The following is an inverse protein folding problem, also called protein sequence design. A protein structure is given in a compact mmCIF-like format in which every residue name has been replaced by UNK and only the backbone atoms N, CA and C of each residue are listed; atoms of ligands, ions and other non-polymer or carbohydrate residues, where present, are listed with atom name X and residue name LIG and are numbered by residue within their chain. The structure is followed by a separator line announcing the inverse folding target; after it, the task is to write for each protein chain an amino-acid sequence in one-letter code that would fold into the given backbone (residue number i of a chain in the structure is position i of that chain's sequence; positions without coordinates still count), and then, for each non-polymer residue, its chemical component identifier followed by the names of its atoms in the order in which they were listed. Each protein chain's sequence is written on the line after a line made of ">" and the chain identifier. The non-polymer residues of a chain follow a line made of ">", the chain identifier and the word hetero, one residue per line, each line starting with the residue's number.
data_IF_981260309388
#
_entry.id   IF_981260309388
#
_cell.length_a   1.000
_cell.length_b   1.000
_cell.length_c   1.000
_cell.angle_alpha   90.00
_cell.angle_beta   90.00
_cell.angle_gamma   90.00
#
_symmetry.space_group_name_H-M   'P 1'
#
loop_
_entity.id
_entity.type
_entity.pdbx_description
1 polymer ?
#
# COMPACT_ATOMS: atom_id res chain seq x y z
N UNK A 1 -5.28 -35.08 20.17
CA UNK A 1 -4.16 -34.19 19.81
C UNK A 1 -2.99 -35.37 19.20
N UNK A 2 -2.86 -36.89 19.54
CA UNK A 2 -1.74 -37.63 19.51
C UNK A 2 -2.61 -38.05 18.36
N UNK A 3 -2.84 -37.57 17.25
CA UNK A 3 -2.74 -37.84 15.27
C UNK A 3 -2.18 -37.07 14.83
N UNK A 4 -2.14 -35.58 15.65
CA UNK A 4 -1.47 -34.66 14.73
C UNK A 4 0.33 -34.49 14.82
N UNK A 5 1.16 -33.47 14.17
CA UNK A 5 2.52 -33.25 14.38
C UNK A 5 2.69 -33.17 15.88
N UNK A 6 4.13 -33.44 16.16
CA UNK A 6 4.24 -33.17 17.84
C UNK A 6 3.88 -31.59 18.03
N UNK A 7 5.07 -30.43 16.93
CA UNK A 7 4.85 -29.17 16.98
C UNK A 7 3.41 -28.63 17.09
N UNK A 8 2.46 -29.25 16.21
CA UNK A 8 0.93 -29.09 16.24
C UNK A 8 0.40 -29.41 17.80
N UNK A 9 0.80 -30.69 18.58
CA UNK A 9 0.73 -30.86 19.51
C UNK A 9 0.53 -30.03 21.01
N UNK A 10 1.82 -29.74 21.09
CA UNK A 10 2.49 -28.96 21.96
C UNK A 10 1.59 -27.00 22.01
N UNK A 11 1.53 -26.71 20.75
CA UNK A 11 0.97 -25.66 20.82
C UNK A 11 -0.33 -25.86 20.79
N UNK A 12 -1.57 -26.42 20.49
CA UNK A 12 -2.27 -27.05 20.76
C UNK A 12 -2.85 -27.08 22.41
N UNK A 13 -1.82 -27.63 22.61
CA UNK A 13 -1.87 -27.91 24.22
C UNK A 13 -1.83 -26.74 25.11
N UNK A 14 -0.80 -25.84 24.95
CA UNK A 14 -0.78 -24.95 25.83
C UNK A 14 -1.93 -23.57 25.08
N UNK A 15 -2.30 -23.52 24.07
CA UNK A 15 -3.44 -22.74 23.99
C UNK A 15 -4.74 -22.99 24.64
N UNK A 16 -4.93 -24.33 24.60
CA UNK A 16 -6.31 -24.73 25.32
C UNK A 16 -6.06 -24.83 26.91
N UNK A 17 -4.83 -24.62 27.43
CA UNK A 17 -4.38 -24.49 29.10
C UNK A 17 -5.07 -22.76 29.09
N UNK A 18 -4.84 -22.34 28.18
CA UNK A 18 -4.50 -20.33 28.38
C UNK A 18 -6.51 -20.42 27.98
N UNK A 19 -6.85 -21.08 27.99
CA UNK A 19 -8.08 -20.78 27.62
C UNK A 19 -9.23 -20.74 26.01
N UNK A 20 -8.25 -20.96 25.12
CA UNK A 20 -8.24 -20.63 23.88
C UNK A 20 -9.19 -22.11 23.21
N UNK A 21 -9.91 -21.35 22.15
CA UNK A 21 -10.82 -22.84 21.58
C UNK A 21 -10.59 -23.25 20.44
N UNK A 22 -10.71 -24.38 20.00
CA UNK A 22 -10.35 -25.38 18.67
C UNK A 22 -10.94 -24.05 17.86
N UNK A 23 -12.31 -23.48 17.79
CA UNK A 23 -12.83 -22.55 16.85
C UNK A 23 -11.77 -21.07 16.62
N UNK A 24 -11.30 -20.49 17.57
CA UNK A 24 -10.38 -19.43 17.59
C UNK A 24 -8.91 -19.77 16.53
N UNK A 25 -8.92 -20.93 16.78
CA UNK A 25 -7.53 -21.48 15.96
C UNK A 25 -7.83 -22.42 14.47
N UNK A 26 -9.04 -22.64 14.35
CA UNK A 26 -9.21 -23.21 12.93
C UNK A 26 -10.09 -22.54 12.33
N UNK A 27 -10.63 -21.21 12.74
CA UNK A 27 -11.98 -20.61 12.06
C UNK A 27 -10.99 -20.03 10.75
N UNK A 28 -11.75 -20.01 10.06
CA UNK A 28 -11.49 -19.43 8.46
C UNK A 28 -10.43 -20.87 7.81
N UNK A 29 -10.10 -21.87 8.21
CA UNK A 29 -9.45 -22.96 7.92
C UNK A 29 -10.72 -23.86 7.30
N UNK A 30 -11.14 -24.49 7.86
CA UNK A 30 -12.75 -25.34 7.80
C UNK A 30 -13.28 -24.58 7.03
N UNK A 31 -13.92 -23.55 7.53
CA UNK A 31 -14.92 -22.42 6.57
C UNK A 31 -14.40 -21.43 5.99
N UNK A 32 -14.08 -21.05 4.99
CA UNK A 32 -13.30 -19.76 4.55
C UNK A 32 -14.15 -18.91 5.00
N UNK A 33 -13.54 -17.62 5.57
CA UNK A 33 -13.85 -16.41 6.38
C UNK A 33 -14.04 -15.65 4.29
N UNK A 34 -15.75 -14.48 5.08
CA UNK A 34 -15.73 -13.89 3.25
C UNK A 34 -14.64 -13.40 3.25
N UNK A 35 -14.31 -13.05 1.72
CA UNK A 35 -13.06 -12.14 1.18
C UNK A 35 -14.01 -10.83 1.54
N UNK A 36 -13.76 -10.21 2.39
CA UNK A 36 -14.11 -8.55 2.88
C UNK A 36 -13.73 -7.88 1.60
N UNK A 37 -12.76 -8.39 0.77
CA UNK A 37 -12.58 -7.52 -0.66
C UNK A 37 -13.44 -7.49 -1.27
N UNK A 38 -14.09 -8.37 -1.41
CA UNK A 38 -15.53 -8.19 -2.33
C UNK A 38 -16.46 -7.46 -2.13
N UNK A 39 -16.59 -6.96 -0.76
CA UNK A 39 -17.63 -5.67 -0.44
C UNK A 39 -16.90 -4.92 -0.19
N UNK A 40 -15.93 -4.00 -1.20
CA UNK A 40 -15.14 -3.17 -1.77
C UNK A 40 -16.26 -1.54 -2.30
N UNK A 41 -16.81 -1.25 -1.80
CA UNK A 41 -17.39 -0.09 -2.27
C UNK A 41 -17.45 1.39 -2.85
N UNK A 42 -15.79 1.35 -2.68
CA UNK A 42 -15.22 2.77 -2.89
C UNK A 42 -14.99 3.06 -4.47
N UNK A 43 -15.35 2.50 -5.45
CA UNK A 43 -14.87 2.69 -6.82
C UNK A 43 -15.41 3.37 -7.60
N UNK A 44 -14.50 3.90 -8.48
CA UNK A 44 -15.00 5.12 -9.46
C UNK A 44 -15.96 4.81 -10.44
N UNK A 45 -16.46 3.70 -10.66
CA UNK A 45 -17.37 2.99 -11.87
C UNK A 45 -18.52 3.89 -12.17
N UNK A 46 -19.47 4.15 -11.49
CA UNK A 46 -20.30 4.75 -11.84
C UNK A 46 -20.23 6.76 -10.81
N UNK A 47 -18.95 6.95 -10.85
CA UNK A 47 -18.56 8.19 -10.25
C UNK A 47 -18.29 9.34 -11.35
N UNK A 48 -18.50 10.38 -11.22
CA UNK A 48 -17.81 11.82 -12.38
C UNK A 48 -16.76 12.26 -11.53
N UNK A 49 -15.25 12.26 -12.11
CA UNK A 49 -14.11 12.07 -11.38
C UNK A 49 -13.74 13.41 -12.64
N UNK A 50 -13.01 14.77 -11.69
CA UNK A 50 -13.13 15.74 -11.85
C UNK A 50 -11.11 15.83 -12.58
N UNK A 51 -11.02 16.49 -13.66
CA UNK A 51 -9.43 16.48 -13.96
C UNK A 51 -8.33 17.44 -12.84
N UNK A 52 -7.33 16.84 -12.53
CA UNK A 52 -6.80 17.08 -11.40
C UNK A 52 -7.07 17.09 -9.36
N UNK A 53 -7.87 15.66 -9.85
CA UNK A 53 -8.25 15.22 -8.73
C UNK A 53 -7.71 14.11 -8.59
N UNK A 54 -7.25 13.99 -7.27
CA UNK A 54 -5.97 13.08 -6.59
C UNK A 54 -7.46 11.30 -6.21
N UNK A 55 -6.72 10.49 -6.55
CA UNK A 55 -7.77 9.41 -6.17
C UNK A 55 -6.58 8.25 -5.70
N UNK A 56 -6.95 7.64 -5.25
CA UNK A 56 -6.23 6.11 -4.47
C UNK A 56 -6.27 4.74 -5.52
N UNK A 57 -5.27 3.95 -5.63
CA UNK A 57 -5.51 2.71 -6.16
C UNK A 57 -6.34 2.05 -5.41
N UNK A 58 -7.45 0.82 -5.50
CA UNK A 58 -8.28 0.77 -4.22
C UNK A 58 -7.35 -0.31 -3.69
N UNK A 59 -8.41 -1.68 -2.74
CA UNK A 59 -7.91 -2.42 -2.44
C UNK A 59 -7.11 -3.68 -3.17
N UNK A 60 -7.17 -3.53 -4.49
CA UNK A 60 -6.49 -4.13 -5.35
C UNK A 60 -5.12 -3.95 -6.00
N UNK A 61 -4.05 -4.83 -6.59
CA UNK A 61 -3.20 -3.89 -7.65
C UNK A 61 -3.77 -3.61 -8.88
N UNK A 62 -4.20 -2.35 -9.34
CA UNK A 62 -4.21 -2.24 -10.95
C UNK A 62 -3.17 -2.20 -11.90
N UNK A 63 -3.37 -3.00 -13.06
CA UNK A 63 -2.56 -2.33 -14.77
C UNK A 63 -3.06 -0.73 -14.99
N UNK A 64 -2.15 -0.29 -15.24
CA UNK A 64 -1.75 1.25 -16.08
C UNK A 64 -1.28 0.84 -17.21
N UNK A 65 -2.36 1.22 -18.60
CA UNK A 65 -1.33 1.10 -19.71
C UNK A 65 -1.37 2.45 -20.33
N UNK A 66 -0.96 1.77 -21.67
CA UNK A 66 -1.20 2.98 -22.86
C UNK A 66 -2.48 3.13 -23.42
N UNK A 67 -2.71 4.34 -24.58
CA UNK A 67 -3.88 4.10 -25.12
C UNK A 67 -3.75 2.65 -25.97
N UNK A 68 -3.22 2.43 -26.14
CA UNK A 68 -3.21 0.84 -26.96
C UNK A 68 -3.23 -0.24 -26.27
N UNK A 69 -3.40 -0.28 -24.86
CA UNK A 69 -3.54 -1.15 -24.15
C UNK A 69 -1.89 -2.03 -23.54
N UNK A 70 -1.00 -1.74 -24.33
CA UNK A 70 0.26 -1.88 -23.62
C UNK A 70 0.29 -1.67 -22.47
N UNK A 71 0.59 -2.73 -21.16
CA UNK A 71 0.59 -2.58 -20.08
C UNK A 71 2.09 -1.94 -19.71
N UNK A 72 1.76 -0.60 -19.15
CA UNK A 72 2.92 0.27 -18.12
C UNK A 72 3.58 -0.03 -17.30
N UNK A 73 2.38 -0.46 -16.19
CA UNK A 73 2.90 -0.27 -14.36
C UNK A 73 2.28 -1.17 -14.24
N UNK A 74 2.19 -1.93 -13.28
CA UNK A 74 1.69 -2.64 -12.00
C UNK A 74 1.41 -1.26 -10.44
N UNK A 75 0.08 -0.67 -10.80
CA UNK A 75 0.09 -0.16 -9.12
C UNK A 75 -0.12 -0.58 -8.08
N UNK A 76 0.23 -0.03 -6.86
CA UNK A 76 -0.30 -0.97 -5.52
C UNK A 76 -1.34 -0.43 -4.88
N UNK A 77 -2.03 -1.04 -4.05
CA UNK A 77 -2.73 -0.82 -3.15
C UNK A 77 -2.86 0.56 -2.81
N UNK A 78 -3.93 1.32 -2.89
CA UNK A 78 -3.71 2.80 -2.18
C UNK A 78 -2.56 4.02 -2.73
N UNK A 79 -2.32 3.37 -4.07
CA UNK A 79 -1.17 4.35 -4.25
C UNK A 79 -2.03 5.39 -4.86
N UNK A 80 -1.60 6.64 -4.44
CA UNK A 80 -2.03 7.97 -4.80
C UNK A 80 -1.97 8.35 -6.55
N UNK A 81 -2.90 8.86 -6.94
CA UNK A 81 -2.62 9.18 -8.60
C UNK A 81 -3.61 10.02 -8.87
N UNK A 82 -3.10 11.15 -9.46
CA UNK A 82 -3.36 12.18 -9.63
C UNK A 82 -4.26 12.21 -11.47
N UNK A 83 -5.63 12.46 -11.37
CA UNK A 83 -6.65 12.33 -12.60
C UNK A 83 -6.33 13.61 -14.17
N UNK A 84 -5.65 12.91 -15.33
CA UNK A 84 -5.77 13.75 -16.17
C UNK A 84 -6.42 13.90 -17.15
N UNK A 85 -7.07 13.35 -17.15
CA UNK A 85 -8.47 12.68 -18.19
C UNK A 85 -9.08 11.42 -17.59
N UNK A 86 -10.57 12.37 -18.16
CA UNK A 86 -11.48 11.14 -17.94
C UNK A 86 -11.99 10.06 -18.90
N UNK A 87 -12.47 9.42 -19.38
CA UNK A 87 -13.78 8.98 -20.37
C UNK A 87 -14.62 7.83 -19.42
N UNK A 88 -15.15 7.39 -20.24
CA UNK A 88 -16.78 6.65 -19.47
C UNK A 88 -16.02 5.39 -18.90
N UNK A 89 -15.30 4.75 -18.93
CA UNK A 89 -14.41 3.46 -18.06
C UNK A 89 -13.23 3.45 -17.37
N UNK A 90 -12.55 4.29 -18.10
CA UNK A 90 -11.39 4.49 -17.65
C UNK A 90 -10.75 5.98 -17.19
N UNK A 91 -9.92 5.98 -16.75
CA UNK A 91 -8.83 7.06 -16.48
C UNK A 91 -7.82 7.40 -16.59
N UNK A 92 -7.30 8.32 -17.43
CA UNK A 92 -5.73 8.71 -17.20
C UNK A 92 -4.83 9.09 -16.22
N UNK A 93 -4.23 8.68 -15.62
CA UNK A 93 -3.61 8.98 -14.28
C UNK A 93 -2.44 9.36 -14.95
N UNK A 94 -2.00 10.03 -13.61
CA UNK A 94 -0.19 10.54 -13.62
C UNK A 94 0.03 10.04 -12.25
N UNK A 95 1.30 9.39 -12.08
CA UNK A 95 2.20 8.83 -11.05
C UNK A 95 3.32 9.63 -10.73
N UNK A 96 3.65 10.31 -9.74
CA UNK A 96 5.19 10.90 -9.41
C UNK A 96 5.69 9.96 -8.11
N UNK A 97 6.78 9.99 -8.47
CA UNK A 97 7.66 8.39 -7.73
C UNK A 97 8.56 8.42 -7.63
N UNK A 98 9.75 7.69 -6.22
CA UNK A 98 10.93 7.88 -6.44
C UNK A 98 11.18 6.49 -6.93
N UNK A 99 12.44 6.59 -7.80
CA UNK A 99 12.82 5.04 -8.04
C UNK A 99 14.70 5.22 -7.78
N UNK A 100 15.00 4.15 -7.03
CA UNK A 100 16.49 3.96 -7.21
C UNK A 100 17.23 3.67 -8.37
N UNK A 101 18.54 3.73 -8.74
CA UNK A 101 19.39 3.72 -9.91
C UNK A 101 19.73 2.03 -10.23
N UNK A 102 20.03 1.30 -8.42
CA UNK A 102 20.08 -0.40 -8.45
C UNK A 102 18.88 -0.61 -8.86
N UNK A 103 17.49 -0.05 -8.83
CA UNK A 103 16.48 -0.71 -8.78
C UNK A 103 15.25 0.29 -9.53
N UNK A 104 15.42 0.38 -10.97
CA UNK A 104 14.61 1.43 -11.95
C UNK A 104 13.08 1.37 -11.71
N UNK A 105 13.35 0.08 -11.84
CA UNK A 105 11.36 -0.53 -12.36
C UNK A 105 10.37 -0.02 -11.28
N UNK A 106 10.74 -0.09 -10.48
CA UNK A 106 10.37 -0.35 -8.73
C UNK A 106 10.16 1.35 -8.43
N UNK A 107 8.98 2.13 -8.17
CA UNK A 107 8.23 3.17 -8.18
C UNK A 107 8.03 3.23 -6.55
N UNK A 108 8.92 4.22 -5.47
CA UNK A 108 8.63 3.85 -4.43
C UNK A 108 8.10 5.37 -3.80
N UNK A 109 6.84 5.27 -2.77
CA UNK A 109 6.37 6.42 -1.80
C UNK A 109 7.80 7.85 -1.71
N UNK A 110 8.88 7.03 -1.26
CA UNK A 110 9.47 8.01 -0.42
C UNK A 110 11.04 7.52 -0.48
N UNK A 111 12.17 8.11 -0.75
CA UNK A 111 13.42 7.90 -0.59
C UNK A 111 13.63 7.38 1.07
N UNK A 112 14.61 6.13 0.85
CA UNK A 112 14.98 4.88 1.81
C UNK A 112 13.42 4.73 2.54
N UNK A 113 12.42 4.65 2.30
CA UNK A 113 11.48 3.61 2.74
C UNK A 113 11.07 2.72 1.38
N UNK A 114 10.81 1.64 1.67
CA UNK A 114 10.80 0.32 0.30
C UNK A 114 9.23 0.34 0.62
N UNK A 115 8.65 1.43 0.38
CA UNK A 115 7.22 1.23 -0.18
C UNK A 115 6.68 1.16 -1.21
N UNK A 116 6.19 0.11 -2.34
CA UNK A 116 6.44 -0.12 -3.28
C UNK A 116 5.19 0.88 -4.16
N UNK A 117 4.79 1.90 -4.60
CA UNK A 117 4.01 2.45 -5.18
C UNK A 117 3.40 2.11 -6.77
N UNK A 118 4.57 1.28 -6.99
CA UNK A 118 4.30 0.83 -8.93
C UNK A 118 5.41 -0.17 -8.88
N UNK A 119 5.40 -1.02 -9.66
CA UNK A 119 6.42 -1.76 -10.89
C UNK A 119 6.15 -1.69 -12.17
N UNK A 120 7.25 -0.83 -13.00
CA UNK A 120 6.62 -1.01 -14.16
C UNK A 120 7.35 -2.25 -14.93
N UNK A 121 7.12 -1.50 -16.15
CA UNK A 121 7.05 -2.78 -17.39
C UNK A 121 8.59 -2.75 -17.92
N UNK A 122 9.26 -2.96 -19.02
CA UNK A 122 10.54 -2.48 -19.91
C UNK A 122 9.57 -1.39 -20.89
N UNK A 123 8.55 -1.12 -21.15
CA UNK A 123 8.00 -0.28 -21.85
C UNK A 123 7.26 0.85 -20.81
N UNK A 124 6.87 0.62 -19.72
CA UNK A 124 6.37 1.95 -18.23
C UNK A 124 8.39 2.62 -18.11
N UNK A 125 9.39 1.82 -18.14
CA UNK A 125 10.85 2.49 -17.85
C UNK A 125 11.32 3.42 -19.09
N UNK A 126 11.08 3.29 -20.34
CA UNK A 126 11.38 3.68 -21.33
C UNK A 126 10.42 5.03 -21.47
N UNK A 127 9.24 4.77 -20.74
CA UNK A 127 7.92 6.13 -21.23
C UNK A 127 7.95 7.06 -19.77
N UNK A 128 8.53 6.87 -18.81
CA UNK A 128 8.80 7.76 -16.97
C UNK A 128 9.89 8.92 -17.70
N UNK A 129 9.26 9.75 -16.76
CA UNK A 129 10.51 10.97 -17.26
C UNK A 129 10.87 11.31 -15.95
N UNK A 130 12.03 11.18 -15.83
CA UNK A 130 12.73 12.01 -14.37
C UNK A 130 12.55 13.18 -14.10
N UNK A 131 12.14 13.43 -13.34
CA UNK A 131 11.38 14.95 -13.01
C UNK A 131 12.61 15.73 -11.86
N UNK A 132 13.22 14.88 -10.96
CA UNK A 132 14.17 15.38 -9.99
C UNK A 132 15.35 14.60 -9.50
N UNK A 133 16.27 14.76 -9.03
CA UNK A 133 16.95 13.55 -8.24
C UNK A 133 17.44 13.89 -7.06
N UNK A 134 17.88 12.92 -6.19
CA UNK A 134 18.45 13.02 -4.52
C UNK A 134 19.62 12.07 -4.59
N UNK A 135 20.96 12.18 -3.99
CA UNK A 135 21.51 11.03 -3.47
C UNK A 135 21.38 10.78 -1.93
N UNK A 136 21.48 9.90 -1.21
CA UNK A 136 21.04 9.16 -0.17
C UNK A 136 22.38 9.63 0.65
N UNK A 137 22.61 9.45 1.63
CA UNK A 137 23.72 9.46 2.75
C UNK A 137 24.35 8.21 3.10
N UNK A 138 23.80 7.31 1.93
CA UNK A 138 24.36 6.48 2.03
C UNK A 138 25.42 6.05 -0.10
N UNK A 139 25.30 7.10 -0.42
CA UNK A 139 25.88 7.35 -2.27
C UNK A 139 24.76 6.22 -2.75
N UNK A 140 23.58 6.26 -2.90
CA UNK A 140 22.33 5.46 -3.27
C UNK A 140 21.65 7.20 -4.16
N UNK A 141 21.80 7.10 -5.71
CA UNK A 141 20.77 7.54 -6.26
C UNK A 141 19.64 7.28 -6.70
N UNK A 142 18.88 8.38 -6.20
CA UNK A 142 17.32 8.66 -6.48
C UNK A 142 16.53 9.24 -7.09
N UNK A 143 15.95 9.02 -8.35
CA UNK A 143 15.17 10.15 -9.36
C UNK A 143 13.66 9.86 -8.93
N UNK A 144 13.14 10.97 -8.68
CA UNK A 144 11.53 11.30 -8.59
C UNK A 144 11.41 11.33 -10.08
N UNK A 145 10.72 10.79 -10.41
CA UNK A 145 10.05 10.31 -11.70
C UNK A 145 8.46 10.36 -12.15
N UNK A 146 8.38 10.63 -12.96
CA UNK A 146 6.55 11.07 -13.46
C UNK A 146 6.66 10.31 -14.26
N UNK A 147 5.41 9.50 -14.56
CA UNK A 147 4.62 8.54 -15.53
C UNK A 147 2.76 8.64 -15.63
N UNK A 148 2.73 8.76 -17.12
CA UNK A 148 1.03 8.51 -17.07
C UNK A 148 0.76 7.39 -17.74
N UNK A 149 -0.45 6.82 -17.62
CA UNK A 149 -1.63 5.84 -18.21
C UNK A 149 -2.61 5.61 -17.54
N UNK A 150 -3.74 4.84 -18.28
CA UNK A 150 -4.52 4.82 -18.45
C UNK A 150 -4.92 3.44 -17.09
N UNK A 151 -6.28 3.49 -16.68
CA UNK A 151 -6.74 3.29 -15.82
C UNK A 151 -7.90 2.51 -15.15
N UNK A 152 -8.80 1.70 -15.54
CA UNK A 152 -10.04 1.22 -15.40
C UNK A 152 -10.45 2.06 -14.12
N UNK A 153 -11.67 2.16 -14.15
CA UNK A 153 -12.28 3.40 -12.71
C UNK A 153 -12.70 2.49 -11.72
N UNK A 154 -13.08 0.83 -12.21
CA UNK A 154 -13.15 0.08 -10.90
C UNK A 154 -12.60 -0.07 -10.14
N UNK A 155 -10.90 0.08 -10.46
CA UNK A 155 -10.21 -0.19 -9.40
C UNK A 155 -9.51 1.16 -8.65
N UNK A 156 -9.70 2.12 -8.63
CA UNK A 156 -9.98 3.10 -8.10
C UNK A 156 -10.77 3.34 -7.04
N UNK A 157 -10.28 4.85 -6.61
CA UNK A 157 -11.57 5.23 -4.84
C UNK A 157 -10.94 6.71 -4.97
N UNK A 158 -12.24 7.28 -4.58
CA UNK A 158 -11.93 8.52 -4.36
C UNK A 158 -11.07 9.02 -3.18
N UNK A 159 -10.89 8.17 -2.37
CA UNK A 159 -9.88 8.82 -1.23
C UNK A 159 -9.42 7.38 -0.76
N UNK A 160 -8.40 7.84 -0.25
CA UNK A 160 -7.48 6.82 0.14
C UNK A 160 -7.74 5.69 1.82
N UNK A 161 -8.82 6.87 2.58
CA UNK A 161 -9.29 6.48 3.20
C UNK A 161 -10.22 4.98 3.50
N UNK A 162 -10.97 5.19 2.46
CA UNK A 162 -12.04 3.36 2.31
C UNK A 162 -10.47 2.42 1.95
N UNK A 163 -9.98 2.87 1.28
CA UNK A 163 -8.83 1.36 1.34
C UNK A 163 -8.31 0.89 2.50
N UNK A 164 -7.75 1.95 3.19
CA UNK A 164 -6.81 1.53 4.28
C UNK A 164 -7.47 1.00 5.53
N UNK A 165 -9.46 1.64 5.67
CA UNK A 165 -10.35 1.38 6.32
C UNK A 165 -10.31 -0.42 6.50
N UNK A 166 -10.54 -0.93 5.02
CA UNK A 166 -10.49 -2.06 4.86
C UNK A 166 -9.29 -3.33 5.04
N UNK A 167 -8.46 -2.32 4.80
CA UNK A 167 -6.79 -3.27 5.48
C UNK A 167 -6.99 -3.39 6.49
N UNK A 168 -7.42 -2.33 6.99
CA UNK A 168 -7.28 -2.08 8.87
C UNK A 168 -8.15 -3.61 9.49
N UNK A 169 -9.43 -3.37 9.01
CA UNK A 169 -10.51 -4.59 9.35
C UNK A 169 -10.21 -5.98 9.54
N UNK A 170 -9.26 -6.36 7.66
CA UNK A 170 -8.58 -7.21 7.66
C UNK A 170 -7.56 -7.53 8.28
N UNK A 171 -6.46 -7.05 8.85
CA UNK A 171 -5.44 -7.15 9.49
C UNK A 171 -5.46 -7.31 11.03
N UNK A 172 -6.93 -7.04 11.49
CA UNK A 172 -7.87 -6.89 12.85
C UNK A 172 -7.93 -8.01 12.77
N UNK A 173 -8.59 -8.33 11.54
CA UNK A 173 -9.45 -9.71 11.82
C UNK A 173 -8.75 -10.98 11.78
N UNK A 174 -7.56 -10.59 10.88
CA UNK A 174 -6.52 -12.23 10.40
C UNK A 174 -5.74 -12.22 11.62
N UNK A 175 -5.25 -11.15 12.01
CA UNK A 175 -3.83 -11.43 12.90
C UNK A 175 -4.13 -11.28 14.17
N UNK A 176 -5.87 -10.67 14.23
CA UNK A 176 -6.09 -10.93 16.16
C UNK A 176 -6.87 -12.01 16.54
N UNK A 177 -6.40 -12.95 15.52
CA UNK A 177 -7.21 -14.32 15.64
C UNK A 177 -6.10 -15.28 16.75
N UNK A 178 -5.04 -14.41 17.32
CA UNK A 178 -4.37 -15.37 18.32
C UNK A 178 -4.28 -14.64 19.15
N UNK A 179 -4.00 -13.22 19.15
CA UNK A 179 -3.27 -11.92 20.23
C UNK A 179 -3.76 -10.90 19.44
N UNK A 180 -3.28 -9.79 20.64
CA UNK A 180 -3.68 -8.72 19.86
C UNK A 180 -2.42 -7.97 18.79
N UNK A 181 -2.71 -7.66 17.23
CA UNK A 181 -2.14 -7.28 16.55
C UNK A 181 -0.93 -6.10 17.13
N UNK A 182 0.12 -6.05 16.29
CA UNK A 182 1.01 -5.56 16.04
C UNK A 182 0.24 -4.11 16.21
N UNK A 183 0.63 -2.98 16.57
CA UNK A 183 0.74 -1.64 16.11
C UNK A 183 1.61 -1.07 15.01
N UNK A 184 0.86 -0.78 14.29
CA UNK A 184 0.79 -0.21 12.82
C UNK A 184 2.41 0.50 13.36
N UNK A 185 2.48 1.29 14.07
CA UNK A 185 3.64 2.38 14.54
C UNK A 185 4.75 1.33 15.43
N UNK A 186 4.40 0.16 15.71
CA UNK A 186 6.25 -1.07 16.07
C UNK A 186 7.03 -0.53 15.39
N UNK A 187 6.89 -1.40 14.38
CA UNK A 187 7.62 -1.46 13.35
C UNK A 187 7.83 -0.25 12.30
N UNK A 188 8.98 -0.15 11.42
CA UNK A 188 9.18 0.62 10.47
C UNK A 188 9.08 0.15 9.15
N UNK A 189 9.00 0.66 8.37
CA UNK A 189 8.40 0.47 6.74
C UNK A 189 9.00 -0.52 6.38
N UNK A 190 10.53 -0.63 6.32
CA UNK A 190 11.32 -1.65 5.95
C UNK A 190 11.17 -3.00 6.88
N UNK A 191 11.01 -2.99 7.62
CA UNK A 191 10.81 -3.65 8.61
C UNK A 191 9.19 -4.52 8.56
N UNK A 192 8.42 -4.09 8.80
CA UNK A 192 7.34 -4.39 8.25
C UNK A 192 6.51 -5.65 7.24
N UNK A 193 7.28 -5.54 6.14
CA UNK A 193 7.72 -6.93 5.39
C UNK A 193 7.52 -8.36 5.72
N UNK A 194 8.96 -8.09 6.23
CA UNK A 194 9.69 -9.43 6.91
C UNK A 194 8.44 -10.20 8.66
N UNK A 195 8.54 -9.49 8.98
CA UNK A 195 7.42 -9.26 10.22
C UNK A 195 6.14 -9.90 9.78
N UNK A 196 5.39 -9.27 8.64
CA UNK A 196 3.83 -9.76 7.91
C UNK A 196 4.54 -10.89 7.19
N UNK A 197 5.19 -11.50 6.59
CA UNK A 197 6.00 -12.47 6.41
C UNK A 197 5.81 -13.92 7.44
N UNK A 198 6.86 -13.49 8.43
CA UNK A 198 6.42 -14.45 9.03
C UNK A 198 5.49 -15.07 9.95
N UNK A 199 4.23 -14.14 10.02
CA UNK A 199 2.59 -14.34 10.75
C UNK A 199 1.87 -14.41 9.49
N UNK A 200 2.04 -14.51 8.22
CA UNK A 200 0.42 -13.52 7.00
C UNK A 200 0.34 -15.35 6.96
N UNK A 201 1.21 -16.68 7.12
CA UNK A 201 0.35 -17.80 6.87
C UNK A 201 -0.78 -18.41 8.31
N UNK A 202 -0.12 -18.34 9.45
CA UNK A 202 -1.24 -18.36 10.53
C UNK A 202 -1.99 -17.63 10.38
N UNK A 203 -1.93 -15.99 10.12
CA UNK A 203 -3.47 -15.15 9.79
C UNK A 203 -4.28 -15.73 9.13
N UNK A 204 -4.04 -16.45 7.54
CA UNK A 204 -4.87 -16.87 6.80
C UNK A 204 -5.09 -15.62 5.93
N UNK A 205 -4.45 -14.88 5.70
CA UNK A 205 -4.18 -13.71 4.43
C UNK A 205 -4.28 -14.52 3.08
N UNK A 206 -5.11 -14.20 2.12
CA UNK A 206 -4.90 -14.77 0.46
C UNK A 206 -4.15 -13.74 0.02
N UNK A 207 -3.26 -13.97 -0.94
CA UNK A 207 -2.65 -13.07 -1.79
C UNK A 207 -2.73 -11.48 -1.76
N UNK A 208 -3.89 -11.64 -2.49
CA UNK A 208 -4.45 -9.71 -2.77
C UNK A 208 -4.46 -9.08 -1.24
N UNK A 209 -5.08 -10.05 -0.12
CA UNK A 209 -5.10 -9.67 1.06
C UNK A 209 -3.60 -8.59 1.94
N UNK A 210 -2.89 -9.59 1.55
CA UNK A 210 -1.58 -9.62 2.22
C UNK A 210 -0.92 -8.30 1.80
N UNK A 211 -0.61 -8.16 0.13
CA UNK A 211 -0.43 -7.39 -0.77
C UNK A 211 -1.40 -5.98 -0.30
N UNK A 212 -2.73 -5.79 0.14
CA UNK A 212 -3.03 -4.61 0.86
C UNK A 212 -2.74 -4.64 2.32
N UNK A 213 -3.06 -5.41 3.04
CA UNK A 213 -2.28 -5.33 4.36
C UNK A 213 -0.79 -4.94 4.77
N UNK A 214 0.16 -5.42 3.82
CA UNK A 214 1.59 -4.69 3.83
C UNK A 214 1.67 -3.46 3.58
N UNK A 215 0.94 -3.12 2.52
CA UNK A 215 1.24 -1.42 1.96
C UNK A 215 0.81 -0.54 3.02
N UNK A 216 -0.81 -1.44 4.18
CA UNK A 216 -1.57 -0.42 5.16
C UNK A 216 -0.32 -0.72 6.18
N UNK A 217 0.44 -1.78 6.36
CA UNK A 217 1.22 -1.60 7.66
C UNK A 217 2.60 -0.95 7.34
N UNK A 218 3.16 -0.82 5.89
CA UNK A 218 4.08 -0.03 5.76
C UNK A 218 4.05 1.52 5.60
N UNK A 219 2.11 1.78 4.72
CA UNK A 219 1.84 3.23 4.72
C UNK A 219 1.76 3.98 6.38
N UNK A 220 1.11 3.35 7.39
CA UNK A 220 1.13 3.91 8.83
C UNK A 220 2.27 3.53 9.56
N UNK A 221 3.29 3.13 9.05
CA UNK A 221 4.59 2.47 9.58
C UNK A 221 4.88 3.27 10.99
N UNK A 222 5.98 3.21 12.26
CA UNK A 222 6.72 4.02 12.60
C UNK A 222 7.48 5.33 11.52
N UNK A 223 6.78 6.47 11.65
CA UNK A 223 7.99 7.51 11.53
C UNK A 223 9.36 7.16 10.82
N UNK A 224 10.54 7.61 9.78
CA UNK A 224 11.57 7.33 10.29
C UNK A 224 12.00 8.32 11.16
N UNK A 225 13.74 8.02 12.06
CA UNK A 225 14.15 9.19 12.66
C UNK A 225 14.77 9.76 11.73
N UNK A 226 14.93 9.96 10.68
CA UNK A 226 15.51 11.11 9.92
C UNK A 226 14.93 11.09 8.73
N UNK A 227 14.10 12.50 8.21
CA UNK A 227 13.56 12.54 6.94
C UNK A 227 14.60 12.09 5.80
N UNK A 228 14.92 11.25 5.01
CA UNK A 228 15.46 10.81 3.48
C UNK A 228 14.56 11.05 2.88
N UNK A 229 14.97 12.81 2.36
CA UNK A 229 14.43 12.95 0.70
C UNK A 229 14.13 14.26 1.27
N UNK A 230 14.18 15.13 -0.28
CA UNK A 230 14.29 16.65 -0.11
C UNK A 230 12.83 16.93 0.81
N UNK A 231 13.61 18.39 1.21
CA UNK A 231 11.83 18.44 1.74
C UNK A 231 11.16 18.54 0.86
N UNK A 232 10.18 18.08 0.87
CA UNK A 232 9.00 18.68 0.43
C UNK A 232 8.34 19.99 0.59
N UNK A 233 8.26 20.83 -0.37
CA UNK A 233 8.39 22.57 -0.26
C UNK A 233 7.24 22.59 1.07
N UNK A 234 7.57 23.03 2.07
CA UNK A 234 7.04 23.27 2.70
C UNK A 234 6.30 24.61 2.32
N UNK A 235 4.70 24.92 2.48
CA UNK A 235 4.23 26.11 2.61
C UNK A 235 4.71 26.94 3.36
N UNK A 236 5.36 27.88 2.72
CA UNK A 236 6.19 29.11 3.35
C UNK A 236 4.83 30.02 3.95
N UNK A 237 4.40 29.78 5.36
CA UNK A 237 3.88 30.67 6.37
C UNK A 237 4.35 31.68 6.04
N UNK A 238 3.74 32.52 4.95
CA UNK A 238 3.98 33.91 5.09
C UNK A 238 3.71 34.70 6.00
N UNK A 239 4.35 34.87 7.54
CA UNK A 239 4.16 35.55 8.50
C UNK A 239 4.38 36.72 8.27
N UNK A 240 3.25 37.70 7.13
CA UNK A 240 3.73 38.99 7.34
C UNK A 240 2.69 39.58 8.47
N UNK A 241 3.14 40.02 9.46
CA UNK A 241 3.07 40.50 10.24
C UNK A 241 2.97 41.97 10.05
N UNK A 242 1.78 42.76 9.87
CA UNK A 242 1.21 43.84 9.21
C UNK A 242 1.60 44.96 10.48
N UNK A 243 3.14 45.06 11.06
CA UNK A 243 3.05 46.75 11.40
C UNK A 243 2.82 47.47 11.48
N UNK A 244 1.55 47.90 11.03
CA UNK A 244 0.69 48.92 10.94
C UNK A 244 0.89 49.89 12.40
N UNK A 245 1.69 51.00 12.24
CA UNK A 245 1.37 52.23 13.23
C UNK A 245 0.53 52.42 14.65
N UNK A 246 1.15 53.16 15.20
CA UNK A 246 0.70 53.41 16.79
C UNK A 246 1.76 53.90 17.81
#
# INVERSE_FOLDING_TARGET
>A
FELQHENAQNVMKAALAEGRTCIECHKGIVHQLPDLMFSFKGNLADETVEPSQTVSVGPRAVEMTNADGTLLATLMPGTQVKIVETEADRVRVQLEAWAQDVYPVGLMKAVGERILFAELTKPGLERRTAIDQFEDPYGERWDKVRIDGWVKKLGLALESKVVWDLADRIYSSRCGSCHAPHATTEFTANQWPGNLDAMADYGGLMDEQFALVKQHLQVHAKPPLLQMGPPDSEEEADDQSDDTDG
#
